data_IF_760915455621
#
_entry.id   IF_760915455621
#
_cell.length_a   1.000
_cell.length_b   1.000
_cell.length_c   1.000
_cell.angle_alpha   90.00
_cell.angle_beta   90.00
_cell.angle_gamma   90.00
#
_symmetry.space_group_name_H-M   'P 1'
#
loop_
_entity.id
_entity.type
_entity.pdbx_description
1 polymer ?
#
# COMPACT_ATOMS: atom_id res chain seq x y z
N UNK A 1 -59.45 -27.74 38.14
CA UNK A 1 -59.22 -27.94 37.34
C UNK A 1 -59.27 -28.33 36.25
N UNK A 2 -59.72 -27.23 35.74
CA UNK A 2 -59.87 -26.63 33.82
C UNK A 2 -58.44 -26.87 33.59
N UNK A 3 -57.07 -25.94 34.00
CA UNK A 3 -55.97 -25.94 33.51
C UNK A 3 -55.14 -27.14 32.89
N UNK A 4 -55.43 -28.12 33.58
CA UNK A 4 -54.83 -29.71 33.26
C UNK A 4 -54.88 -30.09 32.28
N UNK A 5 -56.61 -29.68 31.71
CA UNK A 5 -56.78 -29.91 30.30
C UNK A 5 -56.26 -29.72 29.28
N UNK A 6 -56.15 -28.32 29.12
CA UNK A 6 -55.26 -27.49 28.22
C UNK A 6 -53.79 -28.16 27.95
N UNK A 7 -52.94 -28.00 29.32
CA UNK A 7 -51.66 -28.43 29.22
C UNK A 7 -51.82 -30.28 28.76
N UNK A 8 -52.56 -30.60 28.81
CA UNK A 8 -52.55 -32.00 28.37
C UNK A 8 -52.91 -32.51 26.49
N UNK A 9 -53.71 -31.35 26.38
CA UNK A 9 -54.03 -30.80 24.68
C UNK A 9 -52.95 -30.41 24.26
N UNK A 10 -52.38 -29.34 24.71
CA UNK A 10 -50.98 -28.82 24.27
C UNK A 10 -50.01 -29.95 23.91
N UNK A 11 -49.66 -30.76 25.12
CA UNK A 11 -48.44 -31.75 25.39
C UNK A 11 -48.57 -33.01 24.29
N UNK A 12 -50.50 -33.29 23.82
CA UNK A 12 -50.94 -34.15 22.44
C UNK A 12 -50.40 -33.77 21.07
N UNK A 13 -50.88 -32.46 20.65
CA UNK A 13 -50.38 -31.50 19.99
C UNK A 13 -49.07 -31.67 19.45
N UNK A 14 -48.08 -31.52 20.50
CA UNK A 14 -46.47 -31.64 20.14
C UNK A 14 -46.03 -32.83 20.10
N UNK A 15 -46.78 -34.09 20.80
CA UNK A 15 -46.65 -35.38 20.27
C UNK A 15 -46.85 -35.80 19.19
N UNK A 16 -48.17 -35.36 18.75
CA UNK A 16 -48.52 -35.63 17.36
C UNK A 16 -48.10 -35.05 15.93
N UNK A 17 -47.18 -33.78 16.22
CA UNK A 17 -45.91 -32.88 15.23
C UNK A 17 -45.03 -33.71 15.39
N UNK A 18 -44.48 -33.75 16.16
CA UNK A 18 -42.68 -34.67 16.32
C UNK A 18 -43.66 -36.07 15.98
N UNK A 19 -44.36 -36.68 15.46
CA UNK A 19 -44.64 -38.00 15.26
C UNK A 19 -44.81 -37.66 13.69
N UNK A 20 -45.48 -36.94 13.24
CA UNK A 20 -45.59 -36.43 11.60
C UNK A 20 -44.09 -35.98 11.06
N UNK A 21 -43.33 -34.99 11.57
CA UNK A 21 -41.80 -35.20 11.32
C UNK A 21 -41.15 -36.44 11.28
N UNK A 22 -41.37 -37.58 12.30
CA UNK A 22 -40.85 -38.94 12.14
C UNK A 22 -40.83 -39.78 11.54
N UNK A 23 -42.46 -39.67 10.77
CA UNK A 23 -43.04 -40.30 9.60
C UNK A 23 -42.66 -39.67 8.26
N UNK A 24 -42.19 -38.38 8.14
CA UNK A 24 -42.00 -37.49 6.96
C UNK A 24 -40.78 -38.03 6.83
N UNK A 25 -39.83 -38.10 7.58
CA UNK A 25 -38.15 -38.93 7.35
C UNK A 25 -38.49 -40.01 7.14
N UNK A 26 -38.99 -40.68 7.71
CA UNK A 26 -38.96 -42.38 7.07
C UNK A 26 -39.32 -42.50 5.67
N UNK A 27 -40.48 -42.04 5.30
CA UNK A 27 -41.10 -41.29 4.00
C UNK A 27 -40.13 -41.18 2.88
N UNK A 28 -39.28 -40.31 3.31
CA UNK A 28 -38.16 -40.00 2.76
C UNK A 28 -36.90 -40.33 2.44
N UNK A 29 -36.78 -41.31 3.69
CA UNK A 29 -35.80 -42.66 3.73
C UNK A 29 -36.05 -43.71 2.56
N UNK A 30 -37.40 -43.87 3.03
CA UNK A 30 -37.82 -45.10 1.65
C UNK A 30 -37.91 -44.62 0.48
N UNK A 31 -38.33 -43.02 -0.21
CA UNK A 31 -37.90 -42.81 -1.75
C UNK A 31 -36.41 -42.42 -1.68
N UNK A 32 -35.49 -42.21 -1.26
CA UNK A 32 -34.04 -41.93 -1.27
C UNK A 32 -33.67 -43.54 -1.20
N UNK A 33 -34.01 -44.49 -0.70
CA UNK A 33 -34.06 -45.93 -0.86
C UNK A 33 -34.47 -46.46 -2.11
N UNK A 34 -35.28 -46.16 -2.97
CA UNK A 34 -36.10 -46.77 -4.08
C UNK A 34 -35.23 -45.81 -5.41
N UNK A 35 -34.90 -44.24 -4.86
CA UNK A 35 -34.55 -43.38 -6.12
C UNK A 35 -32.93 -44.07 -6.16
N UNK A 36 -32.17 -44.83 -5.37
CA UNK A 36 -30.61 -45.49 -5.17
C UNK A 36 -30.87 -46.48 -5.98
N UNK A 37 -31.67 -47.66 -6.70
CA UNK A 37 -31.54 -48.54 -7.41
C UNK A 37 -32.14 -48.26 -9.05
N UNK A 38 -32.12 -47.47 -9.37
CA UNK A 38 -32.18 -47.17 -11.19
C UNK A 38 -31.00 -46.74 -11.61
N UNK A 39 -30.03 -45.92 -10.30
CA UNK A 39 -28.78 -45.48 -11.07
C UNK A 39 -27.59 -46.36 -10.87
N UNK A 40 -27.62 -47.34 -11.36
CA UNK A 40 -26.30 -48.26 -11.47
C UNK A 40 -25.37 -47.76 -12.31
N UNK A 41 -25.28 -46.94 -12.24
CA UNK A 41 -23.82 -45.71 -13.09
C UNK A 41 -22.47 -45.94 -12.44
N UNK A 42 -22.13 -47.23 -12.55
CA UNK A 42 -20.58 -47.41 -12.53
C UNK A 42 -19.90 -46.15 -12.89
N UNK A 43 -18.94 -45.74 -12.41
CA UNK A 43 -18.03 -44.22 -12.99
C UNK A 43 -17.65 -45.27 -14.35
N UNK A 44 -17.56 -44.36 -15.06
CA UNK A 44 -16.97 -44.86 -16.24
C UNK A 44 -15.18 -44.34 -16.30
N UNK A 45 -14.36 -45.45 -16.82
CA UNK A 45 -12.83 -45.50 -16.68
C UNK A 45 -12.38 -44.13 -17.37
N UNK A 46 -11.26 -43.41 -16.50
CA UNK A 46 -10.60 -42.66 -17.25
C UNK A 46 -9.74 -43.35 -17.99
N UNK A 47 -9.01 -43.12 -19.43
CA UNK A 47 -7.93 -43.51 -19.87
C UNK A 47 -6.83 -42.42 -20.09
N UNK A 48 -5.40 -42.95 -19.31
CA UNK A 48 -4.27 -41.92 -18.98
C UNK A 48 -3.04 -42.27 -20.12
N UNK A 49 -3.32 -43.49 -20.56
CA UNK A 49 -2.17 -43.40 -21.64
C UNK A 49 -2.84 -44.24 -23.34
N UNK A 50 -4.31 -43.92 -23.33
CA UNK A 50 -4.40 -44.74 -24.06
C UNK A 50 -5.69 -44.05 -24.88
N UNK A 51 -5.54 -43.23 -26.36
CA UNK A 51 -6.60 -42.81 -27.41
C UNK A 51 -7.10 -43.31 -28.54
N UNK A 52 -8.49 -43.65 -28.66
CA UNK A 52 -9.01 -44.33 -29.39
C UNK A 52 -8.95 -43.62 -30.39
N UNK A 53 -9.15 -44.93 -31.95
CA UNK A 53 -8.84 -43.69 -33.29
C UNK A 53 -10.23 -43.35 -33.18
N UNK A 54 -11.23 -43.72 -33.37
CA UNK A 54 -12.97 -43.39 -33.48
C UNK A 54 -13.78 -42.00 -32.45
N UNK A 55 -13.88 -41.02 -33.31
CA UNK A 55 -14.49 -39.78 -32.77
C UNK A 55 -15.90 -40.53 -31.45
N UNK A 56 -16.18 -41.37 -32.26
CA UNK A 56 -17.59 -41.74 -31.12
C UNK A 56 -17.10 -41.99 -29.93
N UNK A 57 -15.94 -43.14 -29.36
CA UNK A 57 -15.31 -43.32 -28.34
C UNK A 57 -14.96 -42.18 -27.33
N UNK A 58 -14.37 -40.96 -27.83
CA UNK A 58 -13.82 -40.37 -27.27
C UNK A 58 -14.03 -39.82 -25.89
N UNK A 59 -13.80 -40.90 -24.49
CA UNK A 59 -14.14 -40.62 -23.20
C UNK A 59 -13.48 -39.37 -22.56
N UNK A 60 -13.97 -38.79 -21.60
CA UNK A 60 -13.20 -37.69 -21.07
C UNK A 60 -11.82 -37.70 -20.74
N UNK A 61 -10.72 -37.25 -21.16
CA UNK A 61 -9.97 -37.35 -21.00
C UNK A 61 -9.36 -36.48 -20.21
N UNK A 62 -8.47 -37.10 -19.06
CA UNK A 62 -8.16 -35.97 -17.91
C UNK A 62 -6.75 -34.79 -18.71
N UNK A 63 -7.28 -33.84 -18.59
CA UNK A 63 -6.19 -32.83 -19.10
C UNK A 63 -4.79 -33.02 -18.52
N UNK A 64 -4.11 -33.27 -19.28
CA UNK A 64 -2.88 -32.95 -18.92
C UNK A 64 -2.32 -31.61 -18.31
N UNK A 65 -1.98 -31.49 -16.64
CA UNK A 65 -1.47 -30.92 -16.03
C UNK A 65 -0.44 -29.94 -16.30
N UNK A 66 0.29 -29.73 -17.91
CA UNK A 66 0.78 -28.97 -18.20
C UNK A 66 1.10 -28.45 -17.92
N UNK A 67 3.18 -29.04 -16.73
CA UNK A 67 3.43 -27.58 -15.66
C UNK A 67 4.13 -26.50 -16.86
N UNK A 68 3.30 -25.71 -16.00
CA UNK A 68 3.48 -24.31 -17.03
C UNK A 68 4.44 -23.99 -17.97
N UNK A 69 3.91 -23.34 -18.93
CA UNK A 69 4.93 -23.23 -20.30
C UNK A 69 5.79 -22.23 -20.24
N UNK A 70 7.51 -23.03 -19.84
CA UNK A 70 8.32 -21.94 -18.88
C UNK A 70 8.85 -21.41 -20.49
N UNK A 71 8.35 -21.81 -21.47
CA UNK A 71 8.75 -21.24 -22.23
C UNK A 71 8.28 -19.55 -22.52
N UNK A 72 7.45 -19.07 -21.95
CA UNK A 72 6.62 -17.67 -22.06
C UNK A 72 7.49 -16.77 -20.78
N UNK A 73 8.06 -17.69 -19.36
CA UNK A 73 8.67 -17.10 -18.53
C UNK A 73 9.68 -16.44 -19.14
N UNK A 74 10.63 -17.43 -19.65
CA UNK A 74 11.62 -17.31 -20.13
C UNK A 74 12.02 -16.54 -21.36
N UNK A 75 10.79 -16.14 -22.24
CA UNK A 75 10.32 -14.77 -23.25
C UNK A 75 10.49 -14.01 -22.84
N UNK A 76 9.33 -13.49 -21.17
CA UNK A 76 9.37 -12.33 -20.86
C UNK A 76 10.94 -12.18 -20.02
N UNK A 77 11.76 -12.94 -19.16
CA UNK A 77 12.82 -12.14 -19.19
C UNK A 77 13.90 -11.72 -19.69
N UNK A 78 13.63 -12.71 -21.05
CA UNK A 78 15.12 -12.24 -22.26
C UNK A 78 14.19 -10.53 -23.19
N UNK A 79 12.70 -10.42 -22.57
CA UNK A 79 12.49 -8.68 -23.38
C UNK A 79 13.06 -8.11 -22.10
N UNK A 80 12.75 -8.42 -20.96
CA UNK A 80 12.92 -7.53 -19.78
C UNK A 80 14.91 -7.34 -19.47
N UNK A 81 15.56 -8.31 -20.07
CA UNK A 81 16.71 -8.07 -20.52
C UNK A 81 17.21 -7.39 -21.89
N UNK A 82 16.71 -7.22 -22.42
CA UNK A 82 17.08 -6.34 -24.11
C UNK A 82 16.34 -4.91 -23.33
N UNK A 83 15.81 -4.67 -22.50
CA UNK A 83 15.55 -3.07 -22.61
C UNK A 83 16.93 -2.50 -21.84
N UNK A 84 17.75 -1.67 -22.35
CA UNK A 84 18.19 -0.81 -21.66
C UNK A 84 18.19 -0.65 -20.80
N UNK A 85 18.98 -1.12 -19.28
CA UNK A 85 19.17 -0.45 -18.09
C UNK A 85 19.34 0.76 -18.33
N UNK A 86 18.55 2.15 -18.53
CA UNK A 86 18.78 3.48 -17.87
C UNK A 86 19.36 3.84 -16.83
N UNK A 87 20.80 3.70 -16.34
CA UNK A 87 21.28 3.85 -15.57
C UNK A 87 21.52 5.23 -15.24
N UNK A 88 20.38 5.92 -14.72
CA UNK A 88 20.33 7.28 -14.09
C UNK A 88 21.64 7.42 -13.96
N UNK A 89 22.29 7.97 -14.03
CA UNK A 89 24.24 8.18 -13.43
C UNK A 89 23.89 9.09 -12.14
N UNK A 90 23.89 8.04 -11.23
CA UNK A 90 24.02 8.38 -9.66
C UNK A 90 25.46 9.56 -9.75
N UNK A 91 24.45 10.59 -9.35
CA UNK A 91 25.50 11.69 -8.56
C UNK A 91 26.79 11.27 -7.71
N UNK A 92 27.59 11.22 -8.29
CA UNK A 92 28.65 10.56 -7.07
C UNK A 92 29.14 12.09 -6.16
N UNK A 93 28.95 12.66 -6.34
CA UNK A 93 29.40 14.41 -6.07
C UNK A 93 28.35 14.45 -4.32
N UNK A 94 27.40 13.91 -4.80
CA UNK A 94 26.24 13.83 -3.15
C UNK A 94 26.33 12.72 -2.49
N UNK A 95 27.09 11.53 -3.11
CA UNK A 95 27.52 10.51 -2.26
C UNK A 95 28.47 10.41 -1.39
N UNK A 96 29.49 11.23 -1.33
CA UNK A 96 30.58 11.98 -0.61
C UNK A 96 30.55 11.71 0.85
N UNK A 97 31.18 11.45 1.89
CA UNK A 97 30.75 12.23 2.56
C UNK A 97 30.78 13.58 3.46
N UNK A 98 30.12 13.98 3.44
CA UNK A 98 29.82 15.71 3.71
C UNK A 98 30.49 16.18 4.74
N UNK A 99 30.71 16.82 5.19
CA UNK A 99 30.99 18.43 6.46
C UNK A 99 29.89 17.87 7.56
N UNK A 100 30.71 17.12 9.18
CA UNK A 100 29.72 17.04 9.83
C UNK A 100 28.83 18.02 10.26
N UNK A 101 28.96 19.47 9.95
CA UNK A 101 27.94 20.53 10.16
C UNK A 101 26.94 20.93 8.79
N UNK A 102 26.80 19.95 7.89
CA UNK A 102 26.40 20.56 6.68
C UNK A 102 24.83 19.77 7.08
N UNK A 103 24.47 19.86 7.47
CA UNK A 103 23.04 19.01 8.01
C UNK A 103 22.60 20.17 8.59
N UNK A 104 23.08 20.76 10.15
CA UNK A 104 23.03 21.61 10.83
C UNK A 104 22.56 23.05 9.83
N UNK A 105 23.59 23.48 8.98
CA UNK A 105 23.66 24.46 8.23
C UNK A 105 22.25 24.31 7.09
N UNK A 106 22.07 23.54 6.54
CA UNK A 106 20.72 23.17 5.91
C UNK A 106 19.81 23.89 7.26
N UNK A 107 19.49 22.48 7.61
CA UNK A 107 18.39 23.04 8.53
C UNK A 107 18.42 24.26 9.62
N UNK A 108 19.28 24.75 9.67
CA UNK A 108 19.66 26.41 10.54
C UNK A 108 19.39 27.29 9.33
N UNK A 109 19.25 27.12 7.90
CA UNK A 109 19.69 28.19 6.61
C UNK A 109 17.80 28.70 6.71
N UNK A 110 17.38 27.75 6.46
CA UNK A 110 15.89 27.91 6.14
C UNK A 110 15.34 28.57 7.62
N UNK A 111 15.63 28.49 8.39
CA UNK A 111 15.15 29.54 10.04
C UNK A 111 15.48 30.83 9.76
N UNK A 112 17.21 30.95 9.28
CA UNK A 112 17.74 32.31 9.70
C UNK A 112 17.25 33.30 8.45
N UNK A 113 16.68 32.79 7.08
CA UNK A 113 16.27 33.63 5.86
C UNK A 113 15.00 34.39 6.69
N UNK A 114 13.99 33.36 7.41
CA UNK A 114 12.99 33.78 7.57
C UNK A 114 12.95 34.48 8.70
N UNK A 115 14.02 34.73 9.98
CA UNK A 115 14.21 35.57 10.89
C UNK A 115 15.23 36.91 10.05
N UNK A 116 15.96 36.90 9.51
CA UNK A 116 16.79 37.97 8.86
C UNK A 116 15.55 39.01 8.03
N UNK A 117 14.74 38.07 7.19
CA UNK A 117 13.69 38.86 6.32
C UNK A 117 12.66 39.94 7.29
N UNK A 118 12.26 39.53 8.61
CA UNK A 118 11.73 40.06 9.52
C UNK A 118 12.24 41.01 10.48
N UNK A 119 13.97 40.77 10.58
CA UNK A 119 14.58 42.12 11.14
C UNK A 119 15.02 42.88 10.08
N UNK A 120 15.18 42.59 9.02
CA UNK A 120 15.51 43.98 7.73
C UNK A 120 13.99 44.83 7.98
N UNK A 121 13.07 44.18 7.78
CA UNK A 121 11.36 44.26 7.76
C UNK A 121 11.58 45.38 9.09
N UNK A 122 11.51 45.11 10.34
CA UNK A 122 12.17 45.81 11.58
C UNK A 122 13.06 47.17 11.56
N UNK A 123 14.26 46.72 11.19
CA UNK A 123 15.41 47.96 11.11
C UNK A 123 14.83 48.74 9.94
N UNK A 124 14.13 48.49 8.96
CA UNK A 124 13.81 49.28 7.85
C UNK A 124 12.41 49.77 8.94
N UNK A 125 11.62 50.19 9.23
CA UNK A 125 10.51 50.48 10.25
C UNK A 125 10.98 51.32 10.93
N UNK A 126 12.18 51.22 11.79
CA UNK A 126 13.00 51.56 12.86
C UNK A 126 14.12 52.97 12.10
N UNK A 127 14.03 52.37 11.11
CA UNK A 127 14.92 53.79 10.37
C UNK A 127 14.07 54.89 10.00
N UNK A 128 12.65 53.99 9.47
CA UNK A 128 11.83 55.15 9.09
C UNK A 128 11.36 56.19 10.35
N UNK A 129 10.82 55.66 11.06
CA UNK A 129 10.71 56.05 12.91
C UNK A 129 11.60 57.08 13.00
N UNK A 130 12.99 56.63 13.08
CA UNK A 130 14.03 57.71 13.41
C UNK A 130 14.30 58.96 12.37
N UNK A 131 14.16 58.79 11.12
CA UNK A 131 14.03 59.95 10.19
C UNK A 131 12.36 60.74 10.19
N UNK A 132 11.72 60.14 10.69
CA UNK A 132 10.27 61.36 11.10
C UNK A 132 10.81 62.17 12.20
N UNK A 133 11.68 61.20 13.31
CA UNK A 133 12.26 62.05 14.45
C UNK A 133 13.45 62.55 14.11
N UNK A 134 13.73 62.89 12.58
CA UNK A 134 14.75 64.00 12.40
C UNK A 134 16.25 63.81 12.93
N UNK A 135 16.35 62.56 13.12
CA UNK A 135 17.70 61.91 13.39
C UNK A 135 18.51 61.03 12.34
N UNK A 136 18.71 62.24 11.53
CA UNK A 136 19.12 61.70 10.20
C UNK A 136 20.68 61.47 10.07
N UNK A 137 21.55 62.37 10.53
CA UNK A 137 22.59 62.03 11.06
C UNK A 137 23.65 61.18 11.64
N UNK A 138 22.58 60.75 12.75
CA UNK A 138 23.41 59.57 13.71
C UNK A 138 23.03 58.02 12.81
N UNK A 139 22.19 57.96 11.62
CA UNK A 139 22.01 56.57 10.70
C UNK A 139 22.78 56.70 9.97
N UNK A 140 23.11 57.37 9.41
CA UNK A 140 24.58 57.76 8.44
C UNK A 140 25.53 57.27 8.91
N UNK A 141 25.96 57.59 10.14
CA UNK A 141 27.08 57.31 10.87
C UNK A 141 27.24 55.94 11.09
N UNK A 142 26.19 55.13 11.81
CA UNK A 142 25.61 53.90 12.27
C UNK A 142 26.07 52.88 11.17
N UNK A 143 25.65 53.64 9.68
CA UNK A 143 25.15 52.30 8.65
C UNK A 143 26.85 52.42 7.68
N UNK A 144 27.49 53.02 8.09
CA UNK A 144 28.99 53.38 7.73
C UNK A 144 29.87 52.74 8.85
N UNK A 145 29.59 52.52 10.13
CA UNK A 145 30.06 51.45 10.85
C UNK A 145 29.95 49.86 10.62
N UNK A 146 28.57 49.66 10.67
CA UNK A 146 28.30 48.53 10.59
C UNK A 146 28.58 47.82 9.26
N UNK A 147 28.95 48.86 7.94
CA UNK A 147 29.14 47.90 6.05
C UNK A 147 30.51 47.52 6.41
N UNK A 148 31.55 48.54 7.14
CA UNK A 148 32.78 48.57 7.69
C UNK A 148 33.23 47.24 8.49
N UNK A 149 32.14 46.99 9.15
CA UNK A 149 32.36 45.46 10.29
C UNK A 149 32.05 44.68 9.41
N UNK A 150 31.25 44.67 8.80
CA UNK A 150 30.58 43.06 7.82
C UNK A 150 32.14 42.22 6.80
N UNK A 151 32.41 43.49 6.23
CA UNK A 151 33.12 42.99 5.01
C UNK A 151 34.72 42.61 5.28
N UNK A 152 35.03 43.11 6.83
CA UNK A 152 36.32 42.50 7.58
C UNK A 152 36.11 40.90 8.02
N UNK A 153 34.61 40.42 8.33
CA UNK A 153 34.28 39.57 9.21
C UNK A 153 34.07 38.26 7.48
N UNK A 154 33.30 38.87 6.99
CA UNK A 154 32.91 37.99 5.28
C UNK A 154 34.62 38.06 4.97
N UNK A 155 35.72 38.23 5.00
CA UNK A 155 36.69 37.96 3.73
C UNK A 155 37.30 36.76 4.65
N UNK A 156 37.82 37.27 6.05
CA UNK A 156 38.24 35.64 6.70
C UNK A 156 36.94 34.25 6.85
N UNK A 157 36.31 34.42 6.90
CA UNK A 157 35.40 32.71 6.77
C UNK A 157 35.91 32.44 5.07
N UNK A 158 36.25 33.52 3.72
CA UNK A 158 36.22 32.79 2.57
C UNK A 158 38.07 32.34 2.38
N UNK A 159 39.17 32.69 3.15
CA UNK A 159 39.76 32.47 3.28
C UNK A 159 40.76 30.98 4.03
N UNK A 160 39.10 30.34 4.67
CA UNK A 160 39.20 28.66 5.21
C UNK A 160 38.81 28.30 4.58
N UNK A 161 38.19 28.07 2.90
CA UNK A 161 38.07 26.69 2.20
C UNK A 161 38.53 26.51 1.26
N UNK A 162 40.15 26.83 0.76
CA UNK A 162 40.62 26.36 0.21
C UNK A 162 42.36 25.01 0.65
#
# INVERSE_FOLDING_TARGET
>A
MADVVGKLEEEALRRKNRLRELRGKRTNDEQQSSINIESTAVPKPVFRNYKPETEELHEPTVTDDHAGVVEKEVGTHLEMMKTPIVIEEIDIANLAPRKPDWDLKRDVSKKLEKLERKTQKAIAELIRERLKAGQEQDILQAVNIATSGTTAAQQQNNLSDD
#
